data_IF_027611859082
#
_entry.id   IF_027611859082
#
_cell.length_a   1.000
_cell.length_b   1.000
_cell.length_c   1.000
_cell.angle_alpha   90.00
_cell.angle_beta   90.00
_cell.angle_gamma   90.00
#
_symmetry.space_group_name_H-M   'P 1'
#
loop_
_entity.id
_entity.type
_entity.pdbx_description
1 polymer ?
#
# COMPACT_ATOMS: atom_id res chain seq x y z
N UNK A 1 -17.24 2.71 -10.97
CA UNK A 1 -15.45 2.37 -10.12
C UNK A 1 -15.82 1.44 -9.42
N UNK A 2 -15.08 0.43 -9.20
CA UNK A 2 -14.86 -0.57 -8.37
C UNK A 2 -14.70 -0.58 -7.05
N UNK A 3 -15.74 0.03 -6.20
CA UNK A 3 -15.00 0.17 -4.75
C UNK A 3 -15.19 -1.47 -4.14
N UNK A 4 -14.54 -2.21 -4.30
CA UNK A 4 -14.46 -3.72 -3.21
C UNK A 4 -13.86 -2.74 -1.76
N UNK A 5 -13.53 -3.72 -0.91
CA UNK A 5 -13.02 -2.91 0.68
C UNK A 5 -11.89 -2.26 0.77
N UNK A 6 -10.83 -3.35 -0.37
CA UNK A 6 -9.89 -2.97 -0.38
C UNK A 6 -8.99 -1.63 -1.03
N UNK A 7 -10.01 -1.37 -1.37
CA UNK A 7 -9.69 0.44 -2.03
C UNK A 7 -9.73 1.24 -1.36
N UNK A 8 -10.96 1.30 0.20
CA UNK A 8 -11.26 1.60 1.29
C UNK A 8 -9.94 1.97 2.28
N UNK A 9 -8.42 1.37 2.47
CA UNK A 9 -7.35 1.24 3.13
C UNK A 9 -6.48 2.44 2.59
N UNK A 10 -6.69 2.16 0.97
CA UNK A 10 -5.93 3.44 0.27
C UNK A 10 -6.12 4.52 0.61
N UNK A 11 -7.67 4.84 0.61
CA UNK A 11 -8.12 6.13 0.26
C UNK A 11 -8.06 7.03 1.98
N UNK A 12 -7.84 6.07 3.34
CA UNK A 12 -7.90 6.19 4.39
C UNK A 12 -6.92 6.86 4.65
N UNK A 13 -5.23 5.85 4.27
CA UNK A 13 -4.23 7.00 4.27
C UNK A 13 -3.87 8.32 3.72
N UNK A 14 -4.79 8.02 2.44
CA UNK A 14 -4.93 9.64 1.66
C UNK A 14 -5.31 10.46 2.54
N UNK A 15 -6.55 10.48 3.13
CA UNK A 15 -6.97 11.24 3.78
C UNK A 15 -6.42 11.67 5.30
N UNK A 16 -5.75 10.62 5.90
CA UNK A 16 -4.79 11.18 6.86
C UNK A 16 -4.19 12.11 6.47
N UNK A 17 -2.98 11.64 5.39
CA UNK A 17 -2.23 12.65 4.95
C UNK A 17 -2.02 14.31 4.63
N UNK A 18 -3.47 14.75 4.10
CA UNK A 18 -4.14 15.71 3.91
C UNK A 18 -3.93 16.79 5.05
N UNK A 19 -3.61 15.82 6.35
CA UNK A 19 -3.66 16.85 7.63
C UNK A 19 -2.64 16.46 8.18
N UNK A 20 -1.69 15.87 7.87
CA UNK A 20 -0.30 15.54 8.22
C UNK A 20 0.48 16.62 8.05
N UNK A 21 1.18 17.26 9.38
CA UNK A 21 2.28 18.13 9.16
C UNK A 21 3.46 17.41 9.49
N UNK A 22 4.65 16.78 9.13
CA UNK A 22 5.89 16.04 9.87
C UNK A 22 6.57 17.07 10.69
N UNK A 23 6.70 16.46 11.82
CA UNK A 23 7.62 16.87 12.82
C UNK A 23 8.80 16.12 12.88
N UNK A 24 9.91 16.98 13.49
CA UNK A 24 11.12 15.79 13.73
C UNK A 24 10.48 14.88 14.16
N UNK A 25 10.32 14.75 15.30
CA UNK A 25 9.21 13.74 16.32
C UNK A 25 8.97 12.82 15.26
N UNK A 26 8.03 13.17 13.87
CA UNK A 26 6.98 12.43 13.15
C UNK A 26 8.32 11.56 12.11
N UNK A 27 9.38 11.78 12.27
CA UNK A 27 10.11 11.57 11.52
C UNK A 27 11.30 10.44 12.30
N UNK A 28 10.99 10.39 13.71
CA UNK A 28 11.67 9.52 14.90
C UNK A 28 10.63 8.58 15.17
N UNK A 29 9.51 8.33 14.74
CA UNK A 29 8.40 7.39 15.19
C UNK A 29 8.29 6.53 14.72
N UNK A 30 8.27 5.48 15.38
CA UNK A 30 8.61 4.06 14.67
C UNK A 30 7.06 3.70 13.34
N UNK A 31 6.29 4.54 13.34
CA UNK A 31 5.03 4.59 12.18
C UNK A 31 5.78 5.64 11.14
N UNK A 32 5.52 5.30 9.96
CA UNK A 32 5.53 5.55 9.00
C UNK A 32 4.58 7.07 8.32
N UNK A 33 5.25 7.82 7.71
CA UNK A 33 3.87 8.87 7.41
C UNK A 33 2.63 8.40 6.50
N UNK A 34 1.84 8.89 6.82
CA UNK A 34 0.57 8.66 6.55
C UNK A 34 0.64 8.67 4.75
N UNK A 35 1.15 9.39 4.72
CA UNK A 35 1.54 9.53 2.91
C UNK A 35 2.71 8.49 2.17
N UNK A 36 3.64 7.72 3.08
CA UNK A 36 4.31 6.53 3.05
C UNK A 36 3.45 5.25 2.89
N UNK A 37 2.83 4.98 3.75
CA UNK A 37 1.69 3.79 4.46
C UNK A 37 0.58 4.45 3.04
N UNK A 38 -0.05 5.51 2.52
CA UNK A 38 -0.72 5.06 1.12
C UNK A 38 0.10 4.59 -0.07
N UNK A 39 1.11 5.30 -0.26
CA UNK A 39 1.97 4.68 -1.40
C UNK A 39 2.55 2.92 -1.47
N UNK A 40 2.71 2.67 -0.04
CA UNK A 40 3.17 1.58 -0.07
C UNK A 40 1.86 0.38 -0.03
N UNK A 41 0.60 0.72 0.41
CA UNK A 41 -0.58 -0.44 0.20
C UNK A 41 -1.41 -0.32 -1.60
N UNK A 42 -0.83 1.30 -1.98
CA UNK A 42 -1.56 1.27 -3.40
C UNK A 42 -0.18 0.36 -4.21
N UNK A 43 0.49 0.39 -3.90
CA UNK A 43 1.56 -0.55 -4.54
C UNK A 43 1.13 -1.70 -4.64
N UNK A 44 1.34 -2.19 -3.07
CA UNK A 44 0.98 -3.56 -3.17
C UNK A 44 -0.28 -4.14 -3.61
N UNK A 45 -1.21 -2.85 -3.59
CA UNK A 45 -2.68 -3.93 -4.41
C UNK A 45 -2.43 -3.59 -5.85
N UNK A 46 -1.67 -3.06 -6.14
CA UNK A 46 -1.16 -2.53 -7.73
C UNK A 46 -0.40 -3.93 -8.14
N UNK A 47 0.19 -4.24 -7.26
CA UNK A 47 1.28 -5.68 -7.76
C UNK A 47 0.98 -7.28 -7.58
N UNK A 48 -0.33 -7.03 -6.55
CA UNK A 48 -1.09 -8.32 -6.62
C UNK A 48 -2.15 -8.45 -7.89
N UNK A 49 -2.39 -7.74 -7.92
CA UNK A 49 -3.50 -7.62 -9.23
C UNK A 49 -3.44 -6.22 -10.34
N UNK A 50 -2.24 -6.38 -11.31
CA UNK A 50 -2.18 -5.18 -12.00
C UNK A 50 -3.53 -4.79 -12.96
N UNK A 51 -4.61 -6.00 -13.41
CA UNK A 51 -5.52 -5.79 -14.17
C UNK A 51 -6.99 -5.44 -13.13
N UNK A 52 -7.01 -5.74 -11.94
CA UNK A 52 -8.15 -4.89 -10.83
C UNK A 52 -7.70 -3.69 -10.32
N UNK A 53 -6.16 -3.20 -10.43
CA UNK A 53 -5.91 -1.99 -9.98
C UNK A 53 -5.06 -1.00 -10.41
N UNK A 54 -5.28 -1.38 -12.07
CA UNK A 54 -4.72 -0.59 -13.26
C UNK A 54 -4.87 1.03 -13.13
N UNK A 55 -6.34 1.11 -12.95
CA UNK A 55 -6.41 2.89 -12.54
C UNK A 55 -5.58 3.22 -11.63
N UNK A 56 -5.18 2.65 -10.62
CA UNK A 56 -4.31 3.79 -10.22
C UNK A 56 -2.65 4.35 -10.41
N UNK A 57 -2.79 3.44 -11.80
CA UNK A 57 -1.33 4.31 -12.72
C UNK A 57 -2.30 5.58 -13.47
N UNK A 58 -3.09 4.88 -14.35
CA UNK A 58 -4.16 5.24 -15.14
C UNK A 58 -4.44 6.92 -14.89
N UNK A 59 -4.85 6.86 -13.48
CA UNK A 59 -5.56 7.84 -12.83
C UNK A 59 -4.95 8.84 -11.93
N UNK A 60 -3.18 8.31 -12.25
CA UNK A 60 -2.23 9.33 -11.79
C UNK A 60 -2.10 9.47 -10.13
N UNK A 61 -2.51 8.09 -9.16
CA UNK A 61 -2.86 7.92 -7.94
C UNK A 61 -1.47 7.17 -7.62
N UNK A 62 -0.66 5.91 -8.54
CA UNK A 62 0.35 5.85 -8.18
C UNK A 62 1.35 6.34 -9.84
N UNK A 63 2.32 6.79 -9.42
CA UNK A 63 3.29 7.71 -10.38
C UNK A 63 4.10 5.78 -10.98
N UNK A 64 4.16 6.36 -12.06
CA UNK A 64 4.93 4.81 -13.21
C UNK A 64 6.12 4.19 -12.36
N UNK A 65 7.00 5.32 -12.07
CA UNK A 65 8.14 4.76 -11.73
C UNK A 65 7.97 4.16 -10.25
N UNK A 66 7.57 4.65 -9.32
CA UNK A 66 6.62 3.59 -8.33
C UNK A 66 6.08 2.29 -8.36
N UNK A 67 5.17 2.13 -9.37
CA UNK A 67 4.36 0.68 -10.44
C UNK A 67 5.17 0.08 -10.48
N UNK A 68 6.51 0.14 -11.20
CA UNK A 68 7.78 -0.70 -11.45
C UNK A 68 7.86 -1.82 -10.92
N UNK A 69 8.00 -1.48 -9.85
CA UNK A 69 8.59 -2.42 -8.11
C UNK A 69 7.26 -2.76 -8.02
N UNK A 70 5.90 -2.56 -7.72
CA UNK A 70 5.16 -2.92 -7.00
C UNK A 70 5.02 -4.60 -7.04
N UNK A 71 5.06 -5.75 -8.33
CA UNK A 71 4.96 -6.98 -8.64
C UNK A 71 5.98 -7.55 -7.18
N UNK A 72 6.98 -7.29 -7.29
CA UNK A 72 8.12 -7.16 -6.52
C UNK A 72 8.16 -7.14 -5.27
N UNK A 73 7.60 -6.32 -4.59
CA UNK A 73 7.40 -5.69 -3.24
C UNK A 73 6.49 -6.30 -2.90
N UNK A 74 5.23 -6.88 -3.43
CA UNK A 74 3.64 -7.33 -3.05
C UNK A 74 4.44 -9.21 -3.33
N UNK A 75 5.23 -9.65 -4.00
CA UNK A 75 5.78 -10.78 -3.79
C UNK A 75 6.40 -10.96 -2.39
N UNK A 76 7.18 -10.10 -2.41
CA UNK A 76 8.08 -9.79 -1.29
C UNK A 76 7.24 -9.93 0.20
N UNK A 77 6.04 -9.07 0.35
CA UNK A 77 5.51 -8.96 1.29
C UNK A 77 4.67 -10.41 1.60
N UNK A 78 3.81 -10.63 0.34
CA UNK A 78 2.90 -11.67 0.71
C UNK A 78 3.63 -12.89 1.27
N UNK A 79 5.05 -13.05 0.63
CA UNK A 79 6.01 -14.07 0.99
C UNK A 79 6.41 -14.47 3.12
N UNK A 80 6.51 -13.18 2.78
CA UNK A 80 7.11 -12.84 4.42
C UNK A 80 6.53 -13.00 5.34
N UNK A 81 4.37 -12.43 4.79
CA UNK A 81 3.48 -12.97 5.72
C UNK A 81 3.02 -14.51 5.61
N UNK A 82 3.01 -15.15 4.58
CA UNK A 82 3.01 -16.09 4.50
C UNK A 82 3.92 -16.98 5.40
N UNK A 83 5.18 -17.35 5.28
CA UNK A 83 6.17 -17.70 6.11
C UNK A 83 5.63 -17.25 7.39
N UNK A 84 5.68 -16.60 7.77
CA UNK A 84 5.15 -16.17 9.46
C UNK A 84 4.33 -16.45 10.05
N UNK A 85 2.84 -16.89 9.34
CA UNK A 85 1.56 -17.55 9.42
C UNK A 85 1.46 -18.37 9.45
N UNK A 86 1.84 -19.15 8.91
CA UNK A 86 1.56 -20.40 8.02
C UNK A 86 1.40 -21.47 9.01
N UNK A 87 2.23 -21.16 10.48
CA UNK A 87 2.85 -22.54 11.41
C UNK A 87 1.15 -22.29 12.44
N UNK A 88 0.55 -20.72 12.37
CA UNK A 88 -0.46 -20.63 13.55
C UNK A 88 -1.60 -20.32 12.61
N UNK A 89 -1.84 -20.45 11.51
CA UNK A 89 -3.36 -20.69 10.70
C UNK A 89 -3.94 -21.98 11.03
N UNK A 90 -4.72 -22.05 12.20
CA UNK A 90 -5.31 -23.06 12.08
C UNK A 90 -6.43 -23.47 10.45
N UNK A 91 -6.32 -24.71 10.36
CA UNK A 91 -7.32 -25.51 9.09
C UNK A 91 -8.93 -26.07 9.54
#
# INVERSE_FOLDING_TARGET
>A
VGQGSAGAGVLMFKAMSENEQPSAGSFADEHSLSSQRFYNVACWMYGRDQSEYGFFVEEGILPEARAARCPTEYKKMSSAWRRLTEPWIKK
#
